data_IF_176613021168
#
_entry.id   IF_176613021168
#
_cell.length_a   1.000
_cell.length_b   1.000
_cell.length_c   1.000
_cell.angle_alpha   90.00
_cell.angle_beta   90.00
_cell.angle_gamma   90.00
#
_symmetry.space_group_name_H-M   'P 1'
#
loop_
_entity.id
_entity.type
_entity.pdbx_description
1 polymer ?
#
# COMPACT_ATOMS: atom_id res chain seq x y z
N UNK A 1 10.43 -2.84 4.98
CA UNK A 1 10.15 -3.68 3.82
C UNK A 1 8.99 -3.12 3.01
N UNK A 2 9.15 -3.08 1.69
CA UNK A 2 8.12 -2.56 0.80
C UNK A 2 6.91 -3.50 0.77
N UNK A 3 7.17 -4.79 0.84
CA UNK A 3 6.11 -5.79 0.82
C UNK A 3 5.35 -5.80 2.15
N UNK A 4 6.08 -5.59 3.24
CA UNK A 4 5.47 -5.58 4.57
C UNK A 4 4.40 -4.50 4.66
N UNK A 5 4.78 -3.26 4.41
CA UNK A 5 3.86 -2.13 4.47
C UNK A 5 2.79 -2.26 3.39
N UNK A 6 3.18 -2.78 2.23
CA UNK A 6 2.25 -2.94 1.12
C UNK A 6 1.16 -3.96 1.46
N UNK A 7 1.54 -4.99 2.22
CA UNK A 7 0.61 -6.03 2.62
C UNK A 7 -0.61 -5.43 3.32
N UNK A 8 -0.37 -4.36 4.07
CA UNK A 8 -1.45 -3.70 4.80
C UNK A 8 -2.43 -3.04 3.83
N UNK A 9 -1.91 -2.57 2.70
CA UNK A 9 -2.74 -1.92 1.69
C UNK A 9 -3.74 -2.89 1.09
N UNK A 10 -3.32 -4.14 0.95
CA UNK A 10 -4.18 -5.18 0.39
C UNK A 10 -5.50 -5.27 1.17
N UNK A 11 -5.47 -4.86 2.43
CA UNK A 11 -6.66 -4.90 3.27
C UNK A 11 -7.74 -3.96 2.73
N UNK A 12 -7.32 -2.95 1.97
CA UNK A 12 -8.26 -1.99 1.40
C UNK A 12 -8.84 -2.51 0.09
N UNK A 13 -10.16 -2.53 0.00
CA UNK A 13 -10.84 -3.00 -1.20
C UNK A 13 -10.74 -1.98 -2.32
N UNK A 14 -10.64 -0.70 -1.95
CA UNK A 14 -10.53 0.37 -2.93
C UNK A 14 -9.16 0.39 -3.59
N UNK A 15 -9.10 -0.01 -4.85
CA UNK A 15 -7.85 -0.04 -5.59
C UNK A 15 -7.12 1.30 -5.49
N UNK A 16 -7.88 2.38 -5.47
CA UNK A 16 -7.30 3.71 -5.37
C UNK A 16 -6.60 3.91 -4.03
N UNK A 17 -7.17 3.33 -2.99
CA UNK A 17 -6.59 3.44 -1.65
C UNK A 17 -5.31 2.62 -1.54
N UNK A 18 -5.26 1.50 -2.24
CA UNK A 18 -4.10 0.62 -2.23
C UNK A 18 -2.90 1.32 -2.86
N UNK A 19 -3.15 2.06 -3.93
CA UNK A 19 -2.09 2.78 -4.63
C UNK A 19 -1.41 3.78 -3.70
N UNK A 20 -2.20 4.71 -3.16
CA UNK A 20 -1.68 5.73 -2.25
C UNK A 20 -0.92 5.09 -1.09
N UNK A 21 -1.50 4.04 -0.52
CA UNK A 21 -0.88 3.34 0.60
C UNK A 21 0.43 2.67 0.17
N UNK A 22 0.42 2.11 -1.03
CA UNK A 22 1.61 1.44 -1.56
C UNK A 22 2.75 2.43 -1.77
N UNK A 23 2.58 3.31 -2.76
CA UNK A 23 3.59 4.32 -3.07
C UNK A 23 3.91 5.15 -1.84
N UNK A 24 2.88 5.49 -1.07
CA UNK A 24 3.07 6.29 0.13
C UNK A 24 4.12 5.69 1.05
N UNK A 25 4.21 4.37 1.07
CA UNK A 25 5.16 3.67 1.93
C UNK A 25 6.60 3.99 1.51
N UNK A 26 6.85 3.90 0.21
CA UNK A 26 8.19 4.17 -0.33
C UNK A 26 8.46 5.67 -0.36
N UNK A 27 9.70 6.04 -0.09
CA UNK A 27 10.11 7.45 -0.08
C UNK A 27 9.22 8.26 0.87
N UNK A 28 8.99 7.70 2.06
CA UNK A 28 8.17 8.37 3.04
C UNK A 28 8.99 9.02 4.14
#
# INVERSE_FOLDING_TARGET
ADDRCYRMCQRYHDRREKKQCKEGCRYG
#
